data_IF_828739632402
#
_entry.id   IF_828739632402
#
_cell.length_a   1.000
_cell.length_b   1.000
_cell.length_c   1.000
_cell.angle_alpha   90.00
_cell.angle_beta   90.00
_cell.angle_gamma   90.00
#
_symmetry.space_group_name_H-M   'P 1'
#
loop_
_entity.id
_entity.type
_entity.pdbx_description
1 polymer ?
#
# COMPACT_ATOMS: atom_id res chain seq x y z
N UNK A 1 3.73 30.69 3.02
CA UNK A 1 4.30 29.94 1.71
C UNK A 1 3.72 28.75 1.84
N UNK A 2 3.44 28.38 0.30
CA UNK A 2 2.87 27.10 -0.12
C UNK A 2 3.67 26.32 -1.02
N UNK A 3 3.87 24.94 -0.45
CA UNK A 3 4.82 24.05 -1.18
C UNK A 3 4.03 23.18 -1.69
N UNK A 4 4.78 22.47 -2.61
CA UNK A 4 3.39 21.02 -3.55
C UNK A 4 4.94 20.06 -4.35
N UNK A 5 4.59 18.96 -3.84
CA UNK A 5 5.61 17.87 -4.30
C UNK A 5 4.54 16.60 -5.49
N UNK A 6 5.08 16.44 -6.26
CA UNK A 6 4.04 15.37 -7.00
C UNK A 6 5.47 14.64 -7.46
N UNK A 7 5.00 13.46 -7.47
CA UNK A 7 5.51 12.40 -7.80
C UNK A 7 4.66 11.15 -8.71
N UNK A 8 5.08 10.90 -10.23
CA UNK A 8 3.98 9.99 -10.85
C UNK A 8 5.31 8.71 -11.17
N UNK A 9 4.80 7.41 -10.94
CA UNK A 9 5.79 6.27 -11.84
C UNK A 9 4.91 5.48 -12.02
N UNK A 10 5.45 5.40 -13.34
CA UNK A 10 4.28 4.09 -14.08
C UNK A 10 5.70 2.73 -14.25
N UNK A 11 5.36 1.52 -14.33
CA UNK A 11 6.27 0.51 -14.18
C UNK A 11 5.74 -0.54 -14.93
N UNK A 12 6.18 -1.90 -15.24
CA UNK A 12 5.67 -2.94 -15.39
C UNK A 12 6.33 -3.38 -15.36
N UNK A 13 6.46 -4.06 -14.24
CA UNK A 13 7.80 -5.33 -13.48
C UNK A 13 7.04 -6.81 -13.94
N UNK A 14 7.93 -7.37 -14.98
CA UNK A 14 7.76 -8.53 -14.93
C UNK A 14 8.39 -9.76 -14.81
N UNK A 15 8.02 -10.84 -14.25
CA UNK A 15 9.11 -12.14 -14.20
C UNK A 15 9.28 -12.53 -15.39
N UNK A 16 10.78 -12.31 -15.74
CA UNK A 16 11.44 -12.53 -17.11
C UNK A 16 11.86 -14.21 -17.14
N UNK A 17 12.25 -14.93 -15.66
CA UNK A 17 12.05 -16.31 -16.45
C UNK A 17 11.99 -17.06 -14.69
N UNK A 18 10.62 -17.50 -14.46
CA UNK A 18 10.34 -17.40 -13.03
C UNK A 18 9.60 -19.30 -12.96
N UNK A 19 10.35 -20.19 -12.67
CA UNK A 19 9.43 -21.75 -12.60
C UNK A 19 10.25 -22.13 -10.94
N UNK A 20 9.53 -22.77 -10.54
CA UNK A 20 9.35 -23.27 -9.08
C UNK A 20 8.71 -24.56 -8.83
N UNK A 21 9.26 -25.18 -7.99
CA UNK A 21 8.48 -26.56 -7.54
C UNK A 21 8.22 -26.14 -6.38
N UNK A 22 6.93 -26.46 -5.32
CA UNK A 22 6.55 -26.21 -3.82
C UNK A 22 6.21 -28.11 -3.89
N UNK A 23 6.91 -28.67 -2.83
CA UNK A 23 6.60 -29.99 -2.30
C UNK A 23 5.50 -29.63 -0.78
N UNK A 24 4.35 -30.25 -1.25
CA UNK A 24 3.17 -30.40 -0.23
C UNK A 24 3.40 -31.28 1.06
N UNK A 25 3.08 -31.08 2.08
CA UNK A 25 2.85 -32.24 3.30
C UNK A 25 3.07 -33.27 2.42
N UNK A 26 2.08 -33.35 1.88
CA UNK A 26 1.33 -34.79 1.26
C UNK A 26 2.65 -35.55 0.72
N UNK A 27 3.45 -35.13 0.01
CA UNK A 27 4.32 -35.25 -1.51
C UNK A 27 4.24 -34.87 -2.50
N UNK A 28 3.17 -34.47 -2.52
CA UNK A 28 2.65 -34.04 -3.79
C UNK A 28 3.52 -32.58 -4.42
N UNK A 29 3.83 -32.90 -5.84
CA UNK A 29 5.17 -31.57 -6.22
C UNK A 29 4.19 -30.24 -6.86
N UNK A 30 3.85 -29.84 -6.89
CA UNK A 30 3.31 -28.40 -7.57
C UNK A 30 4.36 -27.49 -8.17
N UNK A 31 3.94 -27.70 -9.70
CA UNK A 31 5.00 -26.96 -10.78
C UNK A 31 4.28 -25.20 -10.82
N UNK A 32 5.02 -24.53 -10.60
CA UNK A 32 4.86 -22.97 -10.87
C UNK A 32 5.56 -22.58 -12.00
N UNK A 33 4.89 -22.18 -13.37
CA UNK A 33 5.71 -21.02 -14.07
C UNK A 33 4.97 -19.74 -14.29
N UNK A 34 5.65 -18.56 -13.54
CA UNK A 34 5.37 -17.11 -13.14
C UNK A 34 5.61 -16.38 -14.63
N UNK A 35 6.38 -17.43 -15.53
CA UNK A 35 7.16 -16.42 -16.37
C UNK A 35 6.17 -15.48 -17.16
N UNK A 36 6.47 -14.04 -17.47
CA UNK A 36 5.82 -13.55 -18.18
C UNK A 36 4.47 -12.64 -17.44
N UNK A 37 4.38 -13.60 -16.33
CA UNK A 37 3.45 -12.41 -15.01
C UNK A 37 4.10 -11.35 -14.59
N UNK A 38 3.01 -10.51 -14.08
CA UNK A 38 3.20 -8.85 -13.93
C UNK A 38 3.72 -9.94 -12.25
N UNK A 39 4.59 -8.96 -11.13
CA UNK A 39 5.23 -9.04 -10.00
C UNK A 39 3.72 -9.12 -9.18
N UNK A 40 3.76 -9.74 -8.57
CA UNK A 40 3.02 -9.79 -7.26
C UNK A 40 3.09 -8.31 -6.43
N UNK A 41 2.10 -7.77 -5.72
CA UNK A 41 2.04 -6.73 -4.32
C UNK A 41 2.68 -5.02 -5.32
N UNK A 42 3.28 -5.40 -6.55
CA UNK A 42 3.87 -4.07 -7.23
C UNK A 42 2.85 -3.52 -8.08
N UNK A 43 2.14 -2.26 -7.50
CA UNK A 43 1.58 -1.76 -8.29
C UNK A 43 2.31 -0.96 -9.67
N UNK A 44 1.64 -0.93 -11.07
CA UNK A 44 1.96 -0.62 -12.34
C UNK A 44 2.03 1.09 -12.54
N UNK A 45 0.92 2.01 -11.48
CA UNK A 45 0.71 3.20 -11.28
C UNK A 45 0.80 3.73 -9.78
N UNK A 46 1.51 4.60 -9.68
CA UNK A 46 2.01 5.64 -8.55
C UNK A 46 2.03 6.75 -8.75
N UNK A 47 0.83 7.42 -7.79
CA UNK A 47 1.21 8.93 -7.83
C UNK A 47 1.23 9.18 -6.81
N UNK A 48 1.81 10.52 -6.08
CA UNK A 48 1.47 10.92 -4.92
C UNK A 48 1.79 12.41 -5.06
N UNK A 49 0.77 13.04 -4.35
CA UNK A 49 0.43 14.46 -4.22
C UNK A 49 0.39 14.70 -2.62
N UNK A 50 1.70 16.32 -2.61
CA UNK A 50 1.89 16.34 -1.17
C UNK A 50 1.93 18.25 -0.94
N UNK A 51 0.88 18.78 -1.05
CA UNK A 51 0.59 19.98 -0.58
C UNK A 51 0.69 20.23 0.71
N UNK A 52 1.27 21.47 0.82
CA UNK A 52 1.70 21.78 2.23
C UNK A 52 1.65 23.45 1.96
N UNK A 53 1.48 23.94 2.97
CA UNK A 53 1.20 25.95 3.48
C UNK A 53 1.85 25.69 4.25
N UNK A 54 3.06 27.00 4.93
CA UNK A 54 3.31 27.76 5.66
C UNK A 54 1.92 29.11 6.24
N UNK A 55 1.52 28.57 7.45
CA UNK A 55 0.51 29.44 7.78
C UNK A 55 1.13 30.64 8.34
N UNK A 56 2.36 30.25 9.00
CA UNK A 56 3.13 31.23 10.10
C UNK A 56 4.39 30.30 10.04
N UNK A 57 5.60 30.98 10.28
CA UNK A 57 6.98 30.40 9.94
C UNK A 57 7.04 29.23 10.81
N UNK A 58 6.48 29.36 12.52
CA UNK A 58 5.83 28.27 13.26
C UNK A 58 5.01 26.88 12.97
N UNK A 59 4.18 27.25 11.79
CA UNK A 59 2.66 26.88 11.52
C UNK A 59 2.63 26.49 10.26
N UNK A 60 3.01 24.73 10.38
CA UNK A 60 3.03 24.27 9.13
C UNK A 60 1.68 23.22 8.98
N UNK A 61 0.76 23.34 7.81
CA UNK A 61 -0.39 22.43 7.55
C UNK A 61 0.60 21.77 5.97
N UNK A 62 -0.31 20.30 6.42
CA UNK A 62 0.17 19.72 4.97
C UNK A 62 -1.28 18.33 4.99
N UNK A 63 -0.85 18.11 3.47
CA UNK A 63 -1.41 16.62 3.25
C UNK A 63 -0.50 15.72 2.41
N UNK A 64 -1.08 14.43 2.28
CA UNK A 64 -0.38 13.44 1.15
C UNK A 64 -1.67 12.89 0.84
N UNK A 65 -1.40 12.85 -0.86
CA UNK A 65 -2.60 11.97 -1.63
C UNK A 65 -1.86 10.48 -2.16
N UNK A 66 -1.77 9.51 -2.05
CA UNK A 66 -1.07 8.28 -2.75
C UNK A 66 -2.02 7.39 -2.99
N UNK A 67 -1.70 7.02 -4.61
CA UNK A 67 -2.67 6.45 -5.20
C UNK A 67 -1.75 5.12 -5.79
N UNK A 68 -2.21 4.31 -5.48
CA UNK A 68 -1.63 2.80 -5.89
C UNK A 68 -2.55 2.01 -6.85
N UNK A 69 -2.33 1.31 -8.09
CA UNK A 69 -3.30 1.29 -9.16
C UNK A 69 -2.99 -0.54 -8.78
N UNK A 70 -3.98 -0.74 -9.73
CA UNK A 70 -4.05 -2.24 -9.14
C UNK A 70 -3.13 -3.58 -9.21
N UNK A 71 -3.16 -4.23 -8.05
CA UNK A 71 -2.31 -5.29 -8.04
C UNK A 71 -2.51 -6.76 -7.54
N UNK A 72 -1.56 -7.46 -8.34
CA UNK A 72 -1.62 -9.17 -8.08
C UNK A 72 -1.44 -9.73 -6.62
N UNK A 73 -2.26 -10.08 -5.76
CA UNK A 73 -2.25 -10.41 -4.91
C UNK A 73 -1.31 -12.13 -4.46
N UNK A 74 -1.10 -12.65 -5.81
CA UNK A 74 -0.09 -14.10 -5.87
C UNK A 74 0.36 -14.28 -7.26
N UNK A 75 1.32 -14.97 -7.02
CA UNK A 75 2.41 -14.98 -8.58
C UNK A 75 1.32 -15.37 -9.73
N UNK A 76 0.18 -16.27 -9.55
CA UNK A 76 -0.08 -17.14 -10.80
C UNK A 76 -1.43 -16.00 -10.56
N UNK A 77 -1.42 -14.59 -10.53
CA UNK A 77 -2.16 -13.62 -11.25
C UNK A 77 -3.79 -13.99 -10.61
N UNK A 78 -4.11 -14.81 -9.82
CA UNK A 78 -5.45 -15.44 -9.47
C UNK A 78 -6.43 -14.56 -8.62
N UNK A 79 -5.74 -13.62 -7.90
CA UNK A 79 -6.68 -12.65 -7.49
C UNK A 79 -5.74 -11.52 -7.55
N UNK A 80 -6.29 -10.27 -7.47
CA UNK A 80 -5.98 -8.82 -7.29
C UNK A 80 -6.92 -7.98 -6.17
N UNK A 81 -6.42 -7.08 -6.05
CA UNK A 81 -6.61 -5.66 -5.16
C UNK A 81 -6.77 -4.49 -6.30
N UNK A 82 -8.22 -3.87 -6.07
CA UNK A 82 -8.57 -2.62 -6.38
C UNK A 82 -7.03 -1.39 -6.55
N UNK A 83 -6.93 -0.86 -7.17
CA UNK A 83 -6.52 0.51 -7.08
C UNK A 83 -7.25 1.24 -5.56
N UNK A 84 -6.41 1.99 -4.66
CA UNK A 84 -6.67 3.07 -3.85
C UNK A 84 -5.98 3.96 -3.36
N UNK A 85 -6.32 4.65 -2.66
CA UNK A 85 -5.99 5.78 -1.94
C UNK A 85 -5.29 5.49 -0.85
N UNK A 86 -4.34 6.46 -0.36
CA UNK A 86 -4.07 6.12 0.99
C UNK A 86 -3.40 7.61 0.86
N UNK A 87 -4.42 8.21 2.35
CA UNK A 87 -4.37 9.30 2.61
C UNK A 87 -3.95 10.17 4.02
N UNK A 88 -3.28 11.10 3.81
CA UNK A 88 -2.20 11.66 5.29
C UNK A 88 -2.72 12.93 5.18
N UNK A 89 -2.93 13.58 6.23
CA UNK A 89 -3.04 15.05 6.89
C UNK A 89 -2.53 15.59 8.19
N UNK A 90 -2.30 16.67 8.26
CA UNK A 90 -1.67 16.95 9.63
C UNK A 90 -1.42 18.87 9.76
N UNK A 91 -1.04 19.05 11.27
CA UNK A 91 -0.38 20.29 11.43
C UNK A 91 0.32 20.30 12.11
N UNK A 92 2.00 20.79 12.13
CA UNK A 92 2.95 20.87 12.68
C UNK A 92 3.18 22.26 12.84
N UNK A 93 3.19 22.25 14.82
CA UNK A 93 3.78 24.02 15.06
C UNK A 93 4.98 23.71 16.24
N UNK A 94 5.93 24.77 15.28
CA UNK A 94 6.62 24.75 16.66
C UNK A 94 6.42 26.06 17.78
N UNK A 95 5.79 25.31 19.01
CA UNK A 95 5.28 26.19 19.92
C UNK A 95 6.48 27.59 20.13
N UNK A 96 7.49 27.03 20.30
CA UNK A 96 9.04 27.65 20.99
C UNK A 96 10.45 26.59 20.66
N UNK A 97 11.48 27.52 20.49
CA UNK A 97 12.75 26.84 20.03
C UNK A 97 12.90 25.67 20.62
N UNK A 98 11.81 24.71 21.84
CA UNK A 98 12.26 23.48 22.36
C UNK A 98 10.72 22.45 21.78
N UNK A 99 9.86 23.03 22.32
CA UNK A 99 8.77 22.39 21.69
C UNK A 99 8.29 22.28 20.66
N UNK A 100 8.18 21.19 20.21
CA UNK A 100 7.70 20.93 18.75
C UNK A 100 5.71 20.34 19.12
N UNK A 101 4.53 20.64 18.33
CA UNK A 101 3.63 19.22 18.75
C UNK A 101 3.03 19.32 17.11
N UNK A 102 2.82 18.41 16.90
CA UNK A 102 1.84 17.60 15.40
C UNK A 102 0.88 16.70 15.97
N UNK A 103 -0.38 17.23 14.86
CA UNK A 103 -1.77 16.36 14.98
C UNK A 103 -0.99 15.44 13.33
N UNK A 104 -1.28 14.32 13.29
CA UNK A 104 -2.00 13.82 11.86
C UNK A 104 -2.77 13.01 11.56
N UNK A 105 -3.71 13.49 10.36
CA UNK A 105 -5.11 11.87 10.50
C UNK A 105 -4.55 11.37 9.78
N UNK A 106 -4.53 10.00 9.98
CA UNK A 106 -4.41 9.13 8.42
C UNK A 106 -5.92 8.73 7.88
N UNK A 107 -5.40 8.00 6.68
CA UNK A 107 -6.67 7.97 5.93
C UNK A 107 -7.53 8.67 6.36
N UNK A 108 -7.53 9.85 6.01
CA UNK A 108 -8.77 11.31 6.48
C UNK A 108 -9.79 11.15 5.74
N UNK A 109 -9.46 10.28 4.58
CA UNK A 109 -11.05 9.86 3.33
C UNK A 109 -11.92 8.59 3.78
N UNK A 110 -11.16 7.93 4.85
CA UNK A 110 -11.77 6.69 5.69
C UNK A 110 -11.94 5.58 4.48
N UNK A 111 -10.89 5.41 3.49
CA UNK A 111 -11.34 4.74 2.81
C UNK A 111 -11.13 2.81 3.46
N UNK A 112 -12.03 1.94 2.84
CA UNK A 112 -11.63 0.64 3.66
C UNK A 112 -11.03 -0.15 2.18
N UNK A 113 -10.26 -1.29 2.59
CA UNK A 113 -10.06 -2.02 1.76
C UNK A 113 -8.86 -3.00 2.10
N UNK A 114 -8.21 -4.12 0.74
CA UNK A 114 -7.31 -5.11 1.18
C UNK A 114 -6.06 -4.78 0.85
N UNK A 115 -4.83 -4.70 0.72
CA UNK A 115 -4.26 -4.84 -0.10
C UNK A 115 -2.73 -5.83 0.66
N UNK A 116 -1.85 -6.12 -0.66
CA UNK A 116 -0.70 -6.86 -0.40
C UNK A 116 -0.96 -8.42 -0.89
N UNK A 117 -0.55 -9.55 -0.26
CA UNK A 117 -0.96 -10.90 -0.51
C UNK A 117 -1.82 -11.79 0.41
N UNK A 118 -2.38 -12.26 -0.39
CA UNK A 118 -3.47 -13.73 0.58
C UNK A 118 -2.35 -14.42 1.11
N UNK A 119 -2.45 -14.74 2.29
CA UNK A 119 -1.97 -15.78 2.65
C UNK A 119 -2.42 -17.47 2.57
N UNK A 120 -1.56 -18.30 2.25
CA UNK A 120 -2.03 -19.48 1.47
C UNK A 120 -2.21 -19.64 0.16
N UNK A 121 -2.65 -18.32 -0.43
CA UNK A 121 -2.89 -18.48 -2.08
C UNK A 121 -2.14 -18.55 -3.12
N UNK A 122 -0.69 -18.64 -2.71
CA UNK A 122 0.77 -18.25 -3.50
C UNK A 122 0.52 -19.01 -4.80
N UNK A 123 0.27 -20.30 -4.48
CA UNK A 123 -0.45 -21.30 -5.87
C UNK A 123 -1.19 -21.20 -6.49
N UNK A 124 -2.10 -20.93 -5.57
CA UNK A 124 -3.58 -21.15 -6.89
C UNK A 124 -3.42 -20.06 -7.67
N UNK A 125 -3.92 -21.16 -8.65
CA UNK A 125 -4.15 -20.91 -10.22
C UNK A 125 -5.91 -19.99 -10.71
N UNK A 126 -5.82 -19.53 -11.48
CA UNK A 126 -6.91 -18.44 -12.13
C UNK A 126 -7.91 -19.50 -12.35
N UNK A 127 -7.76 -21.17 -12.68
CA UNK A 127 -8.58 -21.72 -12.85
C UNK A 127 -9.45 -22.36 -11.63
N UNK A 128 -8.27 -22.97 -10.79
CA UNK A 128 -8.80 -23.24 -8.81
C UNK A 128 -9.49 -22.38 -8.50
N UNK A 129 -8.84 -20.83 -8.62
CA UNK A 129 -9.59 -19.98 -8.34
C UNK A 129 -11.41 -19.90 -8.73
N UNK A 130 -11.64 -20.25 -9.86
CA UNK A 130 -12.91 -20.11 -10.11
C UNK A 130 -13.67 -20.71 -9.04
N UNK A 131 -12.74 -22.14 -8.61
CA UNK A 131 -14.06 -22.94 -7.94
C UNK A 131 -13.90 -22.89 -6.41
N UNK A 132 -12.82 -22.33 -5.75
CA UNK A 132 -12.71 -21.77 -4.52
C UNK A 132 -13.89 -20.32 -4.06
N UNK A 133 -15.35 -21.23 -3.63
CA UNK A 133 -16.06 -20.05 -2.93
C UNK A 133 -16.38 -20.06 -1.96
N UNK A 134 -16.42 -18.97 -0.97
CA UNK A 134 -16.86 -18.62 0.43
C UNK A 134 -15.69 -19.47 1.20
N UNK A 135 -14.33 -19.17 0.80
CA UNK A 135 -13.43 -19.10 1.56
C UNK A 135 -12.93 -18.22 2.08
N UNK A 136 -12.44 -18.05 4.12
CA UNK A 136 -11.91 -17.19 4.64
C UNK A 136 -10.48 -17.17 3.81
N UNK A 137 -9.90 -15.82 3.22
CA UNK A 137 -8.42 -15.60 2.88
C UNK A 137 -7.95 -14.15 3.88
N UNK A 138 -6.71 -14.88 4.75
CA UNK A 138 -6.32 -13.80 5.21
C UNK A 138 -5.52 -12.66 4.49
N UNK A 139 -5.38 -11.64 4.71
CA UNK A 139 -4.52 -10.86 3.89
C UNK A 139 -4.15 -9.25 4.87
N UNK A 140 -3.76 -8.63 4.12
CA UNK A 140 -3.30 -7.06 5.07
C UNK A 140 -4.58 -5.66 4.52
N UNK A 141 -5.17 -4.96 5.34
CA UNK A 141 -6.55 -3.67 5.17
C UNK A 141 -5.31 -2.84 5.28
N UNK A 142 -6.04 -1.71 4.41
CA UNK A 142 -5.91 -0.43 4.65
C UNK A 142 -6.19 -0.28 5.76
N UNK A 143 -4.78 0.90 6.66
CA UNK A 143 -4.98 1.55 7.81
C UNK A 143 -5.99 2.37 7.98
N UNK A 144 -6.85 2.06 9.19
CA UNK A 144 -8.46 3.10 9.76
C UNK A 144 -8.12 4.42 9.90
N UNK A 145 -9.06 5.20 9.58
CA UNK A 145 -8.95 6.19 9.81
C UNK A 145 -8.40 6.47 11.55
N UNK A 146 -7.04 7.35 11.74
CA UNK A 146 -6.74 6.93 13.01
C UNK A 146 -6.18 8.29 12.96
N UNK A 147 -5.86 9.10 14.31
CA UNK A 147 -5.53 10.51 14.64
C UNK A 147 -4.25 10.13 15.64
N UNK A 148 -3.27 10.93 15.47
CA UNK A 148 -1.78 10.79 16.19
C UNK A 148 -1.53 11.98 16.57
N UNK A 149 -0.95 12.18 17.87
CA UNK A 149 -0.54 13.33 18.45
C UNK A 149 1.35 13.20 18.38
N UNK A 150 1.64 14.15 18.17
CA UNK A 150 3.24 14.04 18.83
C UNK A 150 3.63 15.06 19.86
N UNK A 151 4.74 15.30 20.29
CA UNK A 151 5.47 16.50 21.09
C UNK A 151 6.45 16.05 21.14
N UNK A 152 7.62 16.78 20.80
CA UNK A 152 8.85 16.96 21.13
C UNK A 152 9.53 17.91 21.61
N UNK A 153 10.12 17.50 22.63
CA UNK A 153 10.92 18.56 23.50
C UNK A 153 12.74 18.50 23.38
N UNK A 154 12.94 19.84 23.24
CA UNK A 154 14.50 19.79 23.01
C UNK A 154 15.34 20.06 24.31
N UNK A 155 16.41 19.50 25.03
CA UNK A 155 16.79 20.04 26.06
C UNK A 155 18.45 20.68 25.98
#
# INVERSE_FOLDING_TARGET
GFDFHFLFTYQKPTYKKYETSVTFSSGYVGKINATGNIVAEIPEVLIELDPSYMITPALKVWTSFRYFSKTYANINQAYYFNGHWETFGGVNWQANKRLSLGCTVVNFLNQTGAKGSIAGAELITKDEAKDIKNQLMTGSYLRPFTVEFTASLKF
#
